data_IF_946258787256
#
_entry.id   IF_946258787256
#
_cell.length_a   1.000
_cell.length_b   1.000
_cell.length_c   1.000
_cell.angle_alpha   90.00
_cell.angle_beta   90.00
_cell.angle_gamma   90.00
#
_symmetry.space_group_name_H-M   'P 1'
#
loop_
_entity.id
_entity.type
_entity.pdbx_description
1 polymer ?
#
# COMPACT_ATOMS: atom_id res chain seq x y z
N UNK A 1 30.79 -40.72 -20.14
CA UNK A 1 29.48 -40.04 -20.56
C UNK A 1 29.88 -39.24 -19.08
N UNK A 2 29.56 -38.14 -18.76
CA UNK A 2 29.50 -37.20 -17.91
C UNK A 2 28.65 -36.22 -18.21
N UNK A 3 27.21 -37.51 -16.97
CA UNK A 3 25.70 -36.87 -17.54
C UNK A 3 25.60 -35.20 -16.38
N UNK A 4 25.15 -33.84 -17.70
CA UNK A 4 25.06 -32.94 -17.17
C UNK A 4 24.08 -32.81 -15.83
N UNK A 5 24.55 -32.18 -14.85
CA UNK A 5 23.57 -31.90 -13.71
C UNK A 5 22.31 -31.28 -14.00
N UNK A 6 21.05 -31.63 -13.41
CA UNK A 6 19.75 -31.61 -14.07
C UNK A 6 19.32 -29.90 -13.12
N UNK A 7 20.45 -28.78 -12.19
CA UNK A 7 20.30 -27.90 -11.82
C UNK A 7 21.36 -26.36 -12.34
N UNK A 8 20.38 -26.36 -13.76
CA UNK A 8 20.87 -25.27 -14.16
C UNK A 8 19.52 -24.83 -14.12
N UNK A 9 20.05 -23.26 -12.89
CA UNK A 9 19.80 -22.27 -12.24
C UNK A 9 19.07 -21.73 -13.49
N UNK A 10 17.19 -21.65 -13.45
CA UNK A 10 16.51 -21.53 -14.03
C UNK A 10 15.82 -20.19 -13.20
N UNK A 11 16.39 -19.89 -12.03
CA UNK A 11 15.88 -20.03 -10.90
C UNK A 11 15.80 -18.45 -10.66
N UNK A 12 16.47 -17.44 -11.02
CA UNK A 12 16.35 -15.95 -10.73
C UNK A 12 15.27 -15.35 -11.07
N UNK A 13 15.53 -15.02 -12.91
CA UNK A 13 14.37 -14.34 -13.24
C UNK A 13 12.89 -14.67 -13.80
N UNK A 14 12.55 -16.06 -13.49
CA UNK A 14 11.34 -16.91 -13.45
C UNK A 14 10.91 -16.45 -12.05
N UNK A 15 11.65 -16.43 -11.09
CA UNK A 15 11.38 -16.19 -9.36
C UNK A 15 10.53 -15.09 -9.59
N UNK A 16 11.48 -14.31 -10.05
CA UNK A 16 10.88 -12.37 -9.62
C UNK A 16 9.84 -12.07 -10.41
N UNK A 17 9.35 -12.86 -12.05
CA UNK A 17 8.44 -12.85 -13.00
C UNK A 17 7.20 -13.43 -12.15
N UNK A 18 7.14 -14.43 -11.35
CA UNK A 18 6.52 -14.85 -10.49
C UNK A 18 6.01 -14.48 -9.40
N UNK A 19 6.64 -13.67 -8.56
CA UNK A 19 6.50 -12.83 -7.75
C UNK A 19 5.86 -11.76 -7.85
N UNK A 20 5.81 -11.12 -8.84
CA UNK A 20 5.24 -10.05 -9.21
C UNK A 20 4.10 -10.50 -10.08
N UNK A 21 3.91 -11.28 -10.60
CA UNK A 21 2.70 -11.85 -10.94
C UNK A 21 1.82 -12.32 -9.91
N UNK A 22 2.62 -12.97 -8.76
CA UNK A 22 1.36 -12.63 -7.32
C UNK A 22 0.91 -11.53 -6.85
N UNK A 23 2.12 -10.47 -6.73
CA UNK A 23 1.60 -9.35 -6.46
C UNK A 23 0.68 -8.65 -7.20
N UNK A 24 0.56 -8.13 -8.16
CA UNK A 24 -0.46 -8.34 -9.52
C UNK A 24 -1.84 -8.55 -8.82
N UNK A 25 -1.67 -10.52 -8.41
CA UNK A 25 -2.89 -10.70 -8.08
C UNK A 25 -3.50 -10.08 -6.76
N UNK A 26 -2.87 -10.01 -6.08
CA UNK A 26 -2.95 -9.45 -4.61
C UNK A 26 -3.49 -7.78 -4.27
N UNK A 27 -3.40 -7.50 -5.50
CA UNK A 27 -3.57 -6.08 -5.78
C UNK A 27 -5.21 -5.87 -6.33
N UNK A 28 -5.11 -6.73 -7.38
CA UNK A 28 -6.58 -7.13 -8.35
C UNK A 28 -7.31 -7.56 -7.29
N UNK A 29 -7.31 -8.23 -6.29
CA UNK A 29 -8.01 -8.68 -4.80
C UNK A 29 -8.56 -7.68 -4.24
N UNK A 30 -7.38 -6.98 -4.09
CA UNK A 30 -7.72 -5.55 -2.90
C UNK A 30 -8.84 -4.73 -3.47
N UNK A 31 -8.28 -4.49 -4.84
CA UNK A 31 -9.89 -3.87 -5.74
C UNK A 31 -10.76 -4.24 -6.19
N UNK A 32 -11.01 -5.20 -6.08
CA UNK A 32 -12.26 -6.27 -6.37
C UNK A 32 -13.05 -6.12 -4.96
N UNK A 33 -12.55 -6.08 -4.01
CA UNK A 33 -13.10 -6.90 -3.13
C UNK A 33 -13.38 -5.50 -1.57
N UNK A 34 -12.28 -4.85 -1.44
CA UNK A 34 -12.37 -3.88 -1.00
C UNK A 34 -12.66 -2.50 -1.26
N UNK A 35 -13.51 -1.84 -0.92
CA UNK A 35 -14.21 -0.14 -1.15
C UNK A 35 -13.37 0.73 -0.60
N UNK A 36 -12.69 0.61 0.45
CA UNK A 36 -11.80 1.74 0.61
C UNK A 36 -10.45 1.92 -0.15
N UNK A 37 -10.01 0.58 -0.22
CA UNK A 37 -8.80 0.57 -1.11
C UNK A 37 -9.30 0.81 -2.36
N UNK A 38 -10.23 0.64 -3.13
CA UNK A 38 -10.57 1.25 -4.57
C UNK A 38 -10.23 2.92 -4.32
N UNK A 39 -11.63 3.69 -3.28
CA UNK A 39 -11.39 5.16 -2.70
C UNK A 39 -10.04 5.63 -2.83
N UNK A 40 -9.05 5.09 -1.97
CA UNK A 40 -7.73 5.19 -1.80
C UNK A 40 -6.77 4.81 -3.16
N UNK A 41 -6.98 4.10 -3.48
CA UNK A 41 -6.48 4.13 -5.25
C UNK A 41 -6.98 4.96 -6.46
N UNK A 42 -7.84 5.69 -6.59
CA UNK A 42 -8.39 6.69 -6.98
C UNK A 42 -7.81 8.14 -6.37
N UNK A 43 -7.67 8.72 -5.34
CA UNK A 43 -7.16 9.84 -4.38
C UNK A 43 -5.45 9.18 -4.77
N UNK A 44 -4.91 7.86 -4.68
CA UNK A 44 -3.41 8.49 -4.62
C UNK A 44 -3.14 8.42 -6.19
N UNK A 45 -3.81 8.00 -7.25
CA UNK A 45 -3.94 8.00 -8.86
C UNK A 45 -4.03 9.66 -8.80
N UNK A 46 -4.65 10.58 -8.13
CA UNK A 46 -4.57 11.82 -8.81
C UNK A 46 -3.24 12.57 -7.55
N UNK A 47 -2.87 12.09 -6.16
CA UNK A 47 -2.20 13.14 -5.41
C UNK A 47 -0.60 12.18 -5.80
N UNK A 48 -0.50 11.16 -6.19
CA UNK A 48 1.16 11.15 -6.96
C UNK A 48 1.45 11.86 -8.00
N UNK A 49 1.05 11.84 -9.23
CA UNK A 49 1.01 13.01 -10.37
C UNK A 49 1.24 14.11 -9.63
N UNK A 50 0.32 14.74 -8.92
CA UNK A 50 -0.03 16.25 -8.13
C UNK A 50 1.29 16.34 -7.64
N UNK A 51 1.89 15.51 -6.56
CA UNK A 51 3.11 15.35 -5.44
C UNK A 51 3.99 15.65 -6.29
N UNK A 52 4.32 14.39 -7.34
CA UNK A 52 5.66 14.91 -8.27
C UNK A 52 5.51 16.41 -8.75
N UNK A 53 4.57 16.80 -9.53
CA UNK A 53 4.23 18.10 -10.13
C UNK A 53 4.83 19.41 -9.31
N UNK A 54 3.77 19.50 -7.97
CA UNK A 54 3.91 19.93 -6.87
C UNK A 54 5.21 20.44 -6.38
N UNK A 55 6.00 19.07 -5.87
CA UNK A 55 7.32 19.32 -5.25
C UNK A 55 8.55 19.55 -6.15
N UNK A 56 9.15 20.90 -5.39
CA UNK A 56 10.43 21.74 -5.83
C UNK A 56 11.53 21.07 -5.61
N UNK A 57 11.88 19.79 -4.39
CA UNK A 57 12.93 19.16 -4.65
C UNK A 57 12.59 17.33 -4.85
N UNK A 58 14.13 16.93 -4.83
CA UNK A 58 13.76 15.46 -4.69
C UNK A 58 12.66 14.82 -3.47
N UNK A 59 12.98 15.35 -2.46
CA UNK A 59 12.78 15.04 -0.93
C UNK A 59 11.26 15.60 -0.69
N UNK A 60 10.82 16.74 -1.30
CA UNK A 60 9.25 16.62 -1.32
C UNK A 60 8.44 16.32 -2.50
N UNK A 61 8.83 15.92 -3.67
CA UNK A 61 8.20 14.72 -4.72
C UNK A 61 8.18 13.47 -4.02
N UNK A 62 9.17 12.81 -3.55
CA UNK A 62 9.16 11.84 -2.41
C UNK A 62 8.27 11.49 -1.15
N UNK A 63 7.94 12.49 -0.68
CA UNK A 63 7.19 12.60 0.11
C UNK A 63 5.58 13.31 0.22
N UNK A 64 5.40 13.99 -0.99
CA UNK A 64 4.23 14.18 -1.51
C UNK A 64 3.84 13.11 -2.52
N UNK A 65 4.50 12.32 -2.76
CA UNK A 65 3.79 11.25 -3.73
C UNK A 65 3.89 9.72 -3.29
N UNK A 66 5.18 9.67 -2.03
CA UNK A 66 5.34 8.49 -1.38
C UNK A 66 4.32 8.42 -0.24
N UNK A 67 3.38 9.52 0.19
CA UNK A 67 2.62 9.42 1.38
C UNK A 67 1.21 8.97 0.83
N UNK A 68 0.97 9.43 -0.25
CA UNK A 68 -0.38 8.24 -1.26
C UNK A 68 -0.22 6.96 -0.92
N UNK A 69 1.21 6.19 -1.50
CA UNK A 69 1.50 5.14 -1.72
C UNK A 69 2.34 4.16 -0.15
N UNK A 70 2.08 5.16 0.95
CA UNK A 70 2.38 4.56 1.75
C UNK A 70 0.56 4.02 2.75
N UNK A 71 -0.14 5.17 2.42
CA UNK A 71 -1.49 4.76 2.76
C UNK A 71 -2.19 3.52 1.98
N UNK A 72 -1.78 3.55 0.78
CA UNK A 72 -2.23 2.21 -0.38
C UNK A 72 -1.62 0.90 0.41
N UNK A 73 0.06 0.87 0.94
CA UNK A 73 0.43 -0.02 1.71
C UNK A 73 0.09 -0.67 2.83
N UNK A 74 -0.52 0.60 3.56
CA UNK A 74 -1.23 -0.09 5.16
C UNK A 74 -2.63 -0.76 5.06
N UNK A 75 -3.10 0.08 4.05
CA UNK A 75 -4.58 -0.32 3.88
C UNK A 75 -4.89 -2.05 3.34
N UNK A 76 -3.82 -2.26 2.39
CA UNK A 76 -3.76 -3.76 2.16
C UNK A 76 -2.95 -4.40 2.88
N UNK A 77 -2.31 -4.38 3.88
CA UNK A 77 -2.22 -4.92 5.22
C UNK A 77 -3.14 -4.82 6.14
N UNK A 78 -4.17 -4.03 6.75
CA UNK A 78 -5.70 -4.05 6.95
C UNK A 78 -6.57 -4.57 6.33
N UNK A 79 -6.55 -5.07 5.01
CA UNK A 79 -7.42 -5.89 4.26
C UNK A 79 -7.08 -7.56 4.48
N UNK A 80 -5.50 -7.48 4.29
CA UNK A 80 -5.15 -8.92 4.55
C UNK A 80 -5.34 -9.13 6.08
N UNK A 81 -5.39 -8.54 7.24
CA UNK A 81 -5.74 -9.04 8.24
C UNK A 81 -7.40 -9.31 8.54
N UNK A 82 -7.98 -8.35 8.10
CA UNK A 82 -9.76 -8.14 7.90
C UNK A 82 -10.00 -9.67 7.36
N UNK A 83 -9.30 -10.17 6.03
CA UNK A 83 -9.07 -11.47 5.26
C UNK A 83 -9.34 -12.85 6.32
N UNK A 84 -8.11 -12.29 6.74
CA UNK A 84 -7.37 -13.63 8.23
C UNK A 84 -8.66 -13.59 8.89
N UNK A 85 -9.34 -12.65 9.45
CA UNK A 85 -9.99 -12.45 10.45
C UNK A 85 -11.34 -13.26 10.12
N UNK A 86 -11.39 -13.11 9.10
CA UNK A 86 -12.91 -13.76 8.35
C UNK A 86 -12.74 -15.12 8.11
N UNK A 87 -11.52 -15.61 7.32
CA UNK A 87 -11.33 -16.88 7.28
C UNK A 87 -11.75 -17.84 8.69
N UNK A 88 -11.09 -17.19 9.77
CA UNK A 88 -10.93 -17.83 11.06
C UNK A 88 -11.95 -18.02 12.02
N UNK A 89 -13.38 -17.36 11.86
CA UNK A 89 -14.21 -16.73 12.59
C UNK A 89 -15.79 -17.16 11.75
N UNK A 90 -16.39 -17.54 12.47
CA UNK A 90 -17.77 -18.17 12.03
C UNK A 90 -18.45 -17.55 13.51
N UNK A 91 -17.72 -17.82 14.61
CA UNK A 91 -18.37 -16.92 15.59
C UNK A 91 -17.96 -15.67 16.34
N UNK A 92 -18.37 -14.97 16.52
CA UNK A 92 -17.43 -13.02 16.73
C UNK A 92 -16.77 -13.47 18.06
N UNK A 93 -15.10 -13.75 17.94
CA UNK A 93 -13.85 -13.27 18.83
C UNK A 93 -13.55 -11.96 19.33
N UNK A 94 -13.73 -11.11 20.75
CA UNK A 94 -13.58 -10.34 20.86
C UNK A 94 -11.71 -9.79 20.24
N UNK A 95 -10.80 -10.82 20.58
CA UNK A 95 -9.40 -10.46 20.18
C UNK A 95 -9.53 -10.41 18.51
N UNK A 96 -10.49 -10.82 17.95
CA UNK A 96 -10.48 -10.46 15.94
C UNK A 96 -10.57 -9.24 15.73
N UNK A 97 -12.32 -8.67 16.67
CA UNK A 97 -12.49 -7.22 16.81
C UNK A 97 -11.60 -6.32 17.00
N UNK A 98 -10.52 -6.32 18.08
CA UNK A 98 -9.56 -5.85 18.50
C UNK A 98 -8.20 -5.80 17.09
N UNK A 99 -8.39 -6.86 16.60
CA UNK A 99 -7.65 -6.83 15.72
C UNK A 99 -7.62 -5.74 14.56
N UNK A 100 -8.99 -6.51 14.34
CA UNK A 100 -9.70 -4.90 12.81
C UNK A 100 -9.67 -3.79 13.09
N UNK A 101 -10.07 -3.23 14.43
CA UNK A 101 -9.92 -2.06 14.86
C UNK A 101 -8.18 -1.24 15.13
N UNK A 102 -7.23 -2.01 15.00
CA UNK A 102 -5.76 -1.59 15.04
C UNK A 102 -5.51 -1.43 13.47
N UNK A 103 -5.79 -2.30 12.84
CA UNK A 103 -5.80 -2.27 11.38
C UNK A 103 -6.53 -1.00 10.77
N UNK A 104 -7.54 -0.38 10.87
CA UNK A 104 -8.29 0.55 10.90
C UNK A 104 -7.42 1.79 11.41
N UNK A 105 -7.18 1.91 12.17
CA UNK A 105 -6.24 2.87 13.20
C UNK A 105 -5.59 2.89 12.57
N UNK A 106 -4.39 2.39 12.29
CA UNK A 106 -3.07 2.15 10.83
C UNK A 106 -2.98 3.17 10.03
N UNK A 107 -4.42 2.71 9.07
CA UNK A 107 -4.30 3.21 7.89
C UNK A 107 -5.20 4.80 8.39
N UNK A 108 -5.91 4.89 9.44
CA UNK A 108 -5.89 6.33 9.80
C UNK A 108 -5.05 7.59 10.21
N UNK A 109 -4.07 6.49 10.65
CA UNK A 109 -2.86 7.26 10.98
C UNK A 109 -1.71 8.07 9.77
N UNK A 110 -1.72 6.47 8.87
CA UNK A 110 -1.14 6.89 7.38
C UNK A 110 -1.82 8.48 6.73
N UNK A 111 -2.96 7.78 6.31
CA UNK A 111 -4.01 9.74 6.19
C UNK A 111 -3.95 10.65 6.77
N UNK A 112 -3.91 10.75 7.73
CA UNK A 112 -3.37 11.58 8.60
C UNK A 112 -2.03 12.32 8.45
N UNK A 113 -0.91 11.36 8.49
CA UNK A 113 0.13 11.51 7.73
C UNK A 113 0.21 11.99 6.20
N UNK A 114 -0.30 11.51 5.40
CA UNK A 114 -0.21 12.18 4.24
C UNK A 114 -0.83 13.15 4.19
N UNK A 115 -1.88 13.84 4.93
CA UNK A 115 -2.58 14.92 4.75
C UNK A 115 -1.39 16.22 5.91
N UNK A 116 -0.58 15.85 6.57
CA UNK A 116 0.30 16.84 7.37
C UNK A 116 1.46 16.88 6.41
N UNK A 117 1.59 15.45 5.74
CA UNK A 117 3.08 16.12 4.73
C UNK A 117 2.61 16.58 3.53
N UNK A 118 1.57 16.92 3.35
CA UNK A 118 1.00 17.81 2.25
C UNK A 118 0.72 19.12 2.34
N UNK A 119 0.34 19.30 3.99
CA UNK A 119 0.26 20.54 4.51
C UNK A 119 1.81 21.37 4.67
N UNK A 120 2.67 20.57 5.94
CA UNK A 120 4.06 20.63 5.60
C UNK A 120 4.50 21.41 4.93
N UNK A 121 4.77 20.76 3.33
CA UNK A 121 5.30 21.09 1.99
C UNK A 121 4.58 22.45 1.40
N UNK A 122 3.02 22.23 1.24
CA UNK A 122 2.62 23.01 0.06
C UNK A 122 2.07 24.52 0.99
N UNK A 123 1.61 24.46 2.50
CA UNK A 123 1.09 25.65 3.05
C UNK A 123 2.01 26.72 3.44
N UNK A 124 3.08 26.44 3.68
CA UNK A 124 4.36 27.71 3.53
C UNK A 124 4.15 28.63 1.79
N UNK A 125 3.83 27.39 0.82
CA UNK A 125 3.88 28.68 -0.36
C UNK A 125 2.96 29.42 -0.50
N UNK A 126 2.02 28.86 0.11
CA UNK A 126 0.09 30.02 -0.12
C UNK A 126 -0.09 30.75 0.82
N UNK A 127 0.73 30.32 2.39
CA UNK A 127 0.46 31.08 3.21
C UNK A 127 2.03 31.68 3.69
N UNK A 128 2.85 32.52 3.29
CA UNK A 128 3.68 33.13 3.60
C UNK A 128 3.47 33.84 5.08
N UNK A 129 4.28 33.40 6.28
CA UNK A 129 4.36 33.92 7.01
C UNK A 129 5.73 34.92 7.58
#
# INVERSE_FOLDING_TARGET
MTQPSPYKSTGGLLRIARAFGYSLQGLGAAWRHEAAFRQETVLAAILIPLGLWLGDSAVERLLLAGAPVLVLAVELLNSAIETLADAIGTDYHPLLGRAKDIGSAAVLLTLLLAAAAWAAVLAPRWWPS
#
